data_IF_544192138052
#
_entry.id   IF_544192138052
#
_cell.length_a   1.000
_cell.length_b   1.000
_cell.length_c   1.000
_cell.angle_alpha   90.00
_cell.angle_beta   90.00
_cell.angle_gamma   90.00
#
_symmetry.space_group_name_H-M   'P 1'
#
loop_
_entity.id
_entity.type
_entity.pdbx_description
1 polymer ?
#
# COMPACT_ATOMS: atom_id res chain seq x y z
N UNK A 1 -10.05 -8.66 13.74
CA UNK A 1 -9.56 -8.03 13.04
C UNK A 1 -10.57 -7.66 12.26
N UNK A 2 -10.64 -6.22 11.91
CA UNK A 2 -11.48 -5.39 11.40
C UNK A 2 -10.39 -5.45 9.72
N UNK A 3 -11.15 -5.20 8.43
CA UNK A 3 -10.89 -5.41 7.55
C UNK A 3 -10.59 -3.90 6.85
N UNK A 4 -9.50 -3.92 6.79
CA UNK A 4 -9.22 -2.12 6.29
C UNK A 4 -8.39 -2.77 5.09
N UNK A 5 -9.29 -1.82 3.87
CA UNK A 5 -8.88 -2.13 2.05
C UNK A 5 -8.76 -3.85 2.31
N UNK A 6 -7.73 -3.54 1.70
CA UNK A 6 -7.01 -5.56 1.03
C UNK A 6 -6.71 -6.19 1.97
N UNK A 7 -6.88 -5.86 3.65
CA UNK A 7 -6.46 -6.39 4.45
C UNK A 7 -7.00 -6.91 5.72
N UNK A 8 -7.06 -7.75 6.14
CA UNK A 8 -7.62 -7.77 7.69
C UNK A 8 -6.32 -6.87 8.76
N UNK A 9 -6.66 -5.75 9.83
CA UNK A 9 -6.12 -4.99 10.63
C UNK A 9 -5.35 -4.04 10.07
N UNK A 10 -4.00 -3.19 9.91
CA UNK A 10 -3.03 -2.46 10.18
C UNK A 10 -2.87 -2.90 8.27
N UNK A 11 -2.47 -1.32 7.73
CA UNK A 11 -1.97 -1.49 6.42
C UNK A 11 -0.90 -0.30 6.53
N UNK A 12 0.05 -0.69 5.87
CA UNK A 12 1.15 0.45 5.56
C UNK A 12 1.46 1.07 3.86
N UNK A 13 2.11 2.18 3.62
CA UNK A 13 2.28 2.82 2.54
C UNK A 13 4.10 2.67 3.10
N UNK A 14 5.10 1.90 2.81
CA UNK A 14 6.21 2.02 3.33
C UNK A 14 7.04 2.91 2.71
N UNK A 15 7.08 3.23 1.49
CA UNK A 15 8.37 4.37 0.93
C UNK A 15 7.21 5.11 0.17
N UNK A 16 7.76 6.30 0.07
CA UNK A 16 7.48 7.44 -0.91
C UNK A 16 7.00 7.38 -2.42
N UNK A 17 7.78 6.17 -3.11
CA UNK A 17 7.97 5.62 -3.89
C UNK A 17 6.74 4.69 -4.01
N UNK A 18 6.44 4.10 -3.20
CA UNK A 18 4.65 3.22 -2.91
C UNK A 18 3.56 4.06 -2.97
N UNK A 19 3.50 5.59 -3.13
CA UNK A 19 2.35 6.12 -3.28
C UNK A 19 2.27 6.45 -4.93
N UNK A 20 0.68 6.41 -5.27
CA UNK A 20 0.10 6.83 -6.23
C UNK A 20 0.51 8.20 -7.15
N UNK A 21 0.50 8.11 -8.20
CA UNK A 21 0.97 9.86 -9.10
C UNK A 21 2.38 9.68 -9.35
N UNK A 22 3.04 10.48 -9.48
CA UNK A 22 4.27 10.74 -9.34
C UNK A 22 5.70 10.75 -8.40
N UNK A 23 6.04 9.68 -8.12
CA UNK A 23 6.65 9.32 -6.64
C UNK A 23 7.86 8.60 -6.95
N UNK A 24 8.26 7.95 -8.00
CA UNK A 24 9.34 6.95 -8.44
C UNK A 24 9.90 8.46 -9.36
N UNK A 25 11.26 8.09 -9.04
CA UNK A 25 12.36 8.66 -10.10
C UNK A 25 12.64 9.55 -9.83
N UNK A 26 12.69 9.97 -8.06
CA UNK A 26 12.51 11.56 -7.55
C UNK A 26 11.62 12.70 -8.31
N UNK A 27 10.60 11.90 -8.33
CA UNK A 27 9.21 12.48 -8.89
C UNK A 27 8.65 12.56 -10.09
N UNK A 28 10.04 11.79 -10.90
CA UNK A 28 9.71 12.09 -12.61
C UNK A 28 9.36 11.10 -13.29
N UNK A 29 8.76 10.00 -12.69
CA UNK A 29 8.35 8.60 -13.25
C UNK A 29 6.61 8.40 -12.67
N UNK A 30 5.51 7.73 -13.25
CA UNK A 30 4.45 7.47 -12.75
C UNK A 30 4.26 6.10 -12.26
N UNK A 31 3.68 6.42 -10.82
CA UNK A 31 3.12 4.62 -10.30
C UNK A 31 1.84 4.43 -10.26
N UNK A 32 1.44 3.99 -11.06
CA UNK A 32 0.00 3.70 -11.13
C UNK A 32 -1.12 3.22 -10.29
N UNK A 33 -0.31 2.68 -9.02
CA UNK A 33 -1.00 2.25 -8.33
C UNK A 33 -0.81 2.66 -7.34
N UNK A 34 -0.99 1.82 -5.75
CA UNK A 34 -0.12 1.93 -4.13
C UNK A 34 0.70 1.09 -4.20
N UNK A 35 1.48 0.52 -3.23
CA UNK A 35 2.08 -0.33 -2.65
C UNK A 35 1.86 -0.55 -1.52
N UNK A 36 1.08 -1.72 -0.67
CA UNK A 36 0.16 -1.67 0.03
C UNK A 36 0.56 -3.09 1.18
N UNK A 37 1.90 -2.65 2.09
CA UNK A 37 1.84 -3.76 3.36
C UNK A 37 0.77 -4.21 4.24
N UNK A 38 0.40 -5.38 4.44
CA UNK A 38 0.07 -5.70 5.49
C UNK A 38 0.50 -6.12 6.68
N UNK A 39 0.18 -5.15 7.91
CA UNK A 39 1.23 -5.72 8.98
C UNK A 39 0.87 -6.67 10.00
N UNK A 40 -0.53 -6.87 10.11
CA UNK A 40 -1.10 -8.14 10.88
C UNK A 40 -1.97 -9.04 10.43
N UNK A 41 -1.80 -9.36 9.04
CA UNK A 41 -2.39 -10.28 7.83
C UNK A 41 -1.76 -10.38 6.44
N UNK A 42 -1.25 -11.09 5.87
CA UNK A 42 -0.31 -11.56 4.57
C UNK A 42 -1.78 -11.88 3.82
N UNK A 43 -3.44 -12.56 3.74
CA UNK A 43 -4.25 -12.48 2.46
C UNK A 43 -4.67 -11.60 2.53
N UNK A 44 -4.11 -11.59 0.55
CA UNK A 44 -5.01 -10.37 0.32
C UNK A 44 -6.18 -10.54 -0.33
N UNK A 45 -7.26 -9.91 -0.03
CA UNK A 45 -9.09 -10.13 0.04
C UNK A 45 -9.48 -9.00 -0.55
N UNK A 46 -10.95 -9.42 -1.53
CA UNK A 46 -11.57 -8.49 -1.86
C UNK A 46 -11.79 -7.27 -1.00
N UNK A 47 -11.74 -5.95 -1.65
CA UNK A 47 -12.29 -4.74 -0.37
C UNK A 47 -13.46 -4.37 -0.16
N UNK A 48 -13.49 -3.65 0.58
CA UNK A 48 -14.36 -2.45 0.40
C UNK A 48 -14.19 -1.12 -0.16
N UNK A 49 -15.21 -1.00 -0.74
CA UNK A 49 -15.36 0.83 -1.38
C UNK A 49 -15.51 1.65 -0.07
N UNK A 50 -14.56 2.76 0.84
CA UNK A 50 -15.09 3.23 0.95
C UNK A 50 -15.55 4.33 0.65
N UNK A 51 -16.76 4.86 0.92
CA UNK A 51 -17.57 6.31 0.81
C UNK A 51 -16.80 7.20 1.47
N UNK A 52 -17.17 8.68 0.95
CA UNK A 52 -16.61 9.96 1.46
C UNK A 52 -17.03 10.61 3.20
N UNK A 53 -18.25 9.33 3.62
CA UNK A 53 -18.20 9.57 4.59
C UNK A 53 -17.44 8.37 5.44
N UNK A 54 -16.61 8.07 5.25
CA UNK A 54 -16.01 6.85 6.12
C UNK A 54 -16.68 5.56 6.20
N UNK A 55 -17.96 5.42 5.32
CA UNK A 55 -18.74 3.86 5.31
C UNK A 55 -18.60 3.12 4.59
N UNK A 56 -18.28 1.83 4.65
CA UNK A 56 -17.90 1.13 3.56
C UNK A 56 -18.90 0.16 3.00
N UNK A 57 -18.79 -0.18 1.63
CA UNK A 57 -20.17 -0.11 0.64
C UNK A 57 -19.16 -1.67 0.13
N UNK A 58 -19.84 -2.79 0.43
CA UNK A 58 -19.88 -4.26 -0.29
C UNK A 58 -19.59 -4.38 -1.52
N UNK A 59 -18.81 -4.47 -2.55
CA UNK A 59 -18.60 -4.93 -3.72
C UNK A 59 -18.14 -6.71 -4.07
N UNK A 60 -18.73 -6.86 -4.96
CA UNK A 60 -18.78 -7.49 -6.00
C UNK A 60 -18.30 -8.01 -7.10
N UNK A 61 -17.43 -8.85 -7.51
CA UNK A 61 -16.72 -9.27 -8.79
C UNK A 61 -16.49 -10.60 -8.70
N UNK A 62 -16.24 -10.73 -10.94
CA UNK A 62 -15.64 -12.00 -11.34
C UNK A 62 -14.04 -11.70 -11.46
N UNK A 63 -13.27 -12.80 -11.24
CA UNK A 63 -12.26 -12.49 -11.27
C UNK A 63 -12.15 -13.14 -13.04
N UNK A 64 -11.43 -11.81 -13.42
CA UNK A 64 -11.09 -11.74 -14.41
C UNK A 64 -9.70 -12.50 -15.11
N UNK A 65 -8.71 -12.15 -13.90
CA UNK A 65 -7.58 -12.79 -14.57
C UNK A 65 -6.95 -13.06 -13.35
N UNK A 66 -6.52 -14.94 -13.14
CA UNK A 66 -5.70 -15.36 -12.02
C UNK A 66 -4.69 -16.31 -12.66
N UNK A 67 -3.05 -15.00 -12.79
CA UNK A 67 -2.46 -15.50 -13.17
C UNK A 67 -0.93 -15.70 -12.49
N UNK A 68 0.11 -16.31 -13.29
CA UNK A 68 1.30 -16.62 -11.87
C UNK A 68 2.02 -16.40 -13.46
N UNK A 69 2.60 -15.17 -13.70
CA UNK A 69 3.90 -14.91 -14.78
C UNK A 69 5.01 -14.89 -14.02
N UNK A 70 5.57 -15.96 -14.88
CA UNK A 70 7.47 -15.99 -14.97
C UNK A 70 8.01 -15.97 -16.55
N UNK A 71 7.63 -15.63 -17.26
CA UNK A 71 7.81 -15.46 -18.21
C UNK A 71 8.61 -13.96 -18.36
N UNK A 72 9.20 -13.17 -18.99
CA UNK A 72 10.08 -11.95 -18.91
C UNK A 72 9.39 -11.65 -20.39
N UNK A 73 9.32 -12.30 -21.60
CA UNK A 73 8.52 -12.00 -22.58
C UNK A 73 6.70 -11.39 -22.57
N UNK A 74 6.17 -12.21 -21.46
CA UNK A 74 4.65 -11.85 -21.14
C UNK A 74 4.75 -9.94 -20.75
N UNK A 75 3.97 -9.35 -21.41
CA UNK A 75 3.76 -7.82 -21.42
C UNK A 75 3.65 -7.75 -19.75
N UNK A 76 2.69 -8.27 -19.21
CA UNK A 76 2.15 -8.00 -17.53
C UNK A 76 3.92 -9.18 -16.38
N UNK A 77 4.41 -9.29 -16.63
CA UNK A 77 5.46 -10.10 -16.43
C UNK A 77 6.44 -9.05 -15.20
N UNK A 78 6.16 -7.90 -15.14
CA UNK A 78 6.05 -7.20 -14.08
C UNK A 78 5.46 -7.18 -12.57
N UNK A 79 4.24 -7.62 -12.97
CA UNK A 79 3.21 -8.08 -11.91
C UNK A 79 3.61 -9.37 -11.21
N UNK A 80 4.16 -10.32 -11.84
CA UNK A 80 4.48 -11.45 -11.40
C UNK A 80 2.86 -12.38 -11.17
N UNK A 81 2.59 -12.83 -9.69
CA UNK A 81 1.72 -13.35 -9.14
C UNK A 81 0.30 -12.39 -9.38
N UNK A 82 -0.68 -12.30 -10.60
CA UNK A 82 -1.54 -11.38 -9.94
C UNK A 82 -2.85 -11.69 -10.21
N UNK A 83 -3.69 -11.04 -9.22
CA UNK A 83 -5.43 -11.08 -9.67
C UNK A 83 -6.38 -9.84 -10.04
N UNK A 84 -6.43 -9.76 -11.52
CA UNK A 84 -7.42 -9.10 -12.05
C UNK A 84 -9.22 -9.39 -11.44
N UNK A 85 -9.94 -8.17 -11.14
CA UNK A 85 -11.65 -8.46 -10.02
C UNK A 85 -12.30 -7.31 -11.16
N UNK A 86 -12.96 -8.19 -12.00
CA UNK A 86 -13.92 -6.93 -12.81
C UNK A 86 -15.20 -6.83 -11.71
N UNK A 87 -15.47 -5.60 -11.63
CA UNK A 87 -16.81 -5.62 -10.77
C UNK A 87 -18.07 -5.56 -11.55
N UNK A 88 -19.12 -6.51 -10.76
CA UNK A 88 -20.31 -6.27 -11.01
C UNK A 88 -21.02 -4.80 -11.77
N UNK A 89 -22.02 -4.82 -12.11
CA UNK A 89 -22.29 -3.06 -12.61
C UNK A 89 -23.15 -2.30 -11.10
N UNK A 90 -22.65 -1.11 -11.82
CA UNK A 90 -23.35 -0.05 -10.38
C UNK A 90 -23.07 -0.26 -8.97
N UNK A 91 -21.82 -1.15 -8.58
CA UNK A 91 -21.51 -0.72 -7.60
C UNK A 91 -20.60 0.37 -6.96
N UNK A 92 -19.79 1.27 -7.58
CA UNK A 92 -19.36 1.93 -6.51
C UNK A 92 -19.55 3.42 -7.57
N UNK A 93 -19.88 4.86 -6.51
CA UNK A 93 -20.23 5.88 -7.45
C UNK A 93 -18.77 6.34 -8.29
N UNK A 94 -17.95 5.86 -8.39
CA UNK A 94 -16.70 6.20 -9.35
C UNK A 94 -16.83 5.47 -10.51
N UNK A 95 -16.31 5.84 -11.60
CA UNK A 95 -16.54 5.25 -12.66
C UNK A 95 -15.50 3.52 -13.00
N UNK A 96 -14.20 3.49 -11.47
CA UNK A 96 -14.06 2.07 -11.61
C UNK A 96 -14.79 0.90 -11.35
N UNK A 97 -14.40 0.11 -12.54
CA UNK A 97 -14.70 -1.41 -12.68
C UNK A 97 -13.84 -2.37 -12.10
N UNK A 98 -12.61 -2.13 -12.20
CA UNK A 98 -11.65 -3.55 -12.37
C UNK A 98 -10.41 -2.93 -11.12
N UNK A 99 -10.39 -3.35 -10.26
CA UNK A 99 -9.02 -3.74 -9.40
C UNK A 99 -7.42 -4.66 -10.35
N UNK A 100 -6.28 -4.11 -9.79
CA UNK A 100 -5.31 -5.61 -9.99
C UNK A 100 -4.74 -5.26 -8.96
N UNK A 101 -4.39 -6.60 -7.94
CA UNK A 101 -3.92 -6.78 -7.05
C UNK A 101 -2.37 -7.82 -7.69
N UNK A 102 -1.17 -7.16 -7.80
CA UNK A 102 0.05 -7.81 -7.96
C UNK A 102 0.95 -8.23 -7.38
N UNK A 103 1.62 -8.87 -7.54
CA UNK A 103 3.16 -9.47 -6.13
C UNK A 103 2.80 -10.25 -5.55
N UNK A 104 1.75 -11.20 -5.85
CA UNK A 104 1.35 -11.90 -5.17
C UNK A 104 2.48 -13.40 -4.87
N UNK A 105 2.87 -14.11 -3.70
CA UNK A 105 3.24 -15.09 -3.22
C UNK A 105 2.75 -16.20 -3.99
N UNK A 106 1.38 -16.24 -3.71
CA UNK A 106 0.30 -17.01 -3.96
C UNK A 106 -1.09 -16.82 -4.24
N UNK A 107 -1.53 -17.23 -5.48
CA UNK A 107 -3.09 -17.03 -5.84
C UNK A 107 -3.94 -18.34 -4.89
N UNK A 108 -4.95 -17.98 -4.80
CA UNK A 108 -6.29 -18.37 -3.97
C UNK A 108 -7.35 -18.28 -5.09
N UNK A 109 -7.68 -17.55 -5.46
CA UNK A 109 -8.88 -17.94 -6.60
C UNK A 109 -8.53 -17.89 -8.12
N UNK A 110 -9.50 -18.43 -8.72
CA UNK A 110 -9.13 -18.87 -10.28
C UNK A 110 -9.91 -17.91 -11.16
N UNK A 111 -9.99 -17.68 -12.37
CA UNK A 111 -10.63 -17.20 -13.43
C UNK A 111 -12.00 -17.75 -13.43
N UNK A 112 -13.10 -16.83 -13.45
CA UNK A 112 -14.28 -16.83 -13.57
C UNK A 112 -14.94 -16.95 -12.66
N UNK A 113 -14.06 -16.80 -11.21
CA UNK A 113 -14.47 -17.04 -10.06
C UNK A 113 -15.45 -16.17 -9.46
N UNK A 114 -16.43 -15.92 -8.95
CA UNK A 114 -17.18 -15.07 -8.38
C UNK A 114 -16.99 -14.72 -6.80
N UNK A 115 -16.61 -13.33 -6.31
CA UNK A 115 -16.06 -13.15 -5.16
C UNK A 115 -17.02 -11.71 -4.85
N UNK A 116 -16.79 -11.23 -3.43
CA UNK A 116 -17.56 -10.37 -2.65
C UNK A 116 -16.45 -9.73 -1.50
N UNK A 117 -16.14 -8.42 -1.10
CA UNK A 117 -16.05 -7.97 -0.20
C UNK A 117 -15.30 -8.58 0.89
N UNK A 118 -14.37 -8.87 1.37
CA UNK A 118 -13.92 -9.93 2.43
C UNK A 118 -13.23 -11.40 1.95
N UNK A 119 -13.32 -11.72 0.63
CA UNK A 119 -12.64 -12.79 0.54
C UNK A 119 -11.54 -13.17 0.03
N UNK A 120 -11.10 -14.15 0.38
CA UNK A 120 -9.77 -14.22 0.19
C UNK A 120 -9.20 -14.63 -0.74
N UNK A 121 -8.45 -13.59 -1.80
CA UNK A 121 -8.03 -13.88 -3.25
C UNK A 121 -6.39 -14.26 -3.42
N UNK A 122 -5.58 -14.03 -2.68
CA UNK A 122 -4.32 -14.05 -2.54
C UNK A 122 -3.81 -13.78 -1.27
N UNK A 123 -2.24 -14.06 -1.19
CA UNK A 123 -1.28 -13.74 -0.64
C UNK A 123 -0.07 -13.13 -0.36
N UNK A 124 -0.08 -12.16 0.13
CA UNK A 124 1.11 -11.07 -0.16
C UNK A 124 2.74 -11.49 -0.47
N UNK A 125 3.47 -10.88 -1.78
CA UNK A 125 4.62 -11.51 -1.89
C UNK A 125 5.32 -10.09 -2.46
N UNK A 126 6.34 -11.01 -2.87
CA UNK A 126 7.21 -10.28 -3.56
C UNK A 126 8.06 -10.74 -5.09
N UNK A 127 6.48 -11.16 -6.13
CA UNK A 127 6.89 -11.78 -7.31
C UNK A 127 6.68 -10.60 -8.29
N UNK A 128 7.06 -11.26 -9.65
CA UNK A 128 7.94 -10.29 -10.80
C UNK A 128 8.89 -8.64 -10.70
N UNK A 129 8.41 -7.68 -10.91
CA UNK A 129 9.68 -7.13 -10.89
C UNK A 129 9.94 -6.60 -9.53
N UNK A 130 9.07 -6.96 -8.40
CA UNK A 130 9.21 -6.70 -6.72
C UNK A 130 10.43 -7.68 -6.67
N UNK A 131 10.99 -8.58 -7.09
CA UNK A 131 11.29 -9.87 -6.84
C UNK A 131 12.72 -9.53 -5.90
N UNK A 132 13.63 -9.88 -4.89
CA UNK A 132 14.22 -9.36 -3.88
C UNK A 132 14.52 -8.22 -3.06
N UNK A 133 12.81 -7.72 -3.27
CA UNK A 133 12.42 -6.48 -2.63
C UNK A 133 11.47 -6.87 -1.41
N UNK A 134 10.69 -5.64 -0.63
CA UNK A 134 10.19 -5.98 0.54
C UNK A 134 8.90 -6.81 -0.07
N UNK A 135 8.11 -7.37 1.06
CA UNK A 135 6.73 -7.74 0.34
C UNK A 135 5.50 -6.89 0.49
N UNK A 136 4.91 -7.08 -0.35
CA UNK A 136 3.96 -5.17 -0.93
C UNK A 136 2.68 -6.16 -2.01
N UNK A 137 1.22 -5.85 -1.97
CA UNK A 137 0.48 -5.63 -2.81
C UNK A 137 0.53 -4.59 -3.71
N UNK A 138 0.98 -4.22 -4.70
CA UNK A 138 0.74 -3.25 -5.96
C UNK A 138 -0.90 -3.73 -6.26
N UNK A 139 -1.36 -2.38 -5.81
CA UNK A 139 -3.36 -2.19 -6.12
C UNK A 139 -3.02 -0.99 -7.21
N UNK A 140 -4.20 -1.62 -8.12
CA UNK A 140 -4.31 -0.27 -8.85
C UNK A 140 -5.71 -0.76 -8.77
N UNK A 141 -6.30 0.81 -9.57
CA UNK A 141 -8.28 0.77 -9.81
C UNK A 141 -8.01 1.58 -11.20
N UNK A 142 -8.69 0.96 -11.94
CA UNK A 142 -9.17 1.18 -13.48
C UNK A 142 -10.46 1.06 -14.19
N UNK A 143 -10.98 2.12 -14.87
CA UNK A 143 -12.03 1.92 -15.73
C UNK A 143 -11.66 0.93 -17.54
N UNK A 144 -12.03 0.07 -17.51
CA UNK A 144 -11.60 -0.87 -18.42
C UNK A 144 -11.93 -0.30 -19.36
N UNK A 145 -13.47 0.34 -19.65
CA UNK A 145 -14.01 1.30 -20.74
C UNK A 145 -12.76 2.03 -21.61
N UNK A 146 -12.37 3.10 -20.61
CA UNK A 146 -11.43 4.08 -20.82
C UNK A 146 -9.96 3.91 -21.01
N UNK A 147 -9.61 3.16 -19.76
CA UNK A 147 -8.35 2.70 -19.43
C UNK A 147 -7.68 3.22 -18.78
N UNK A 148 -8.14 4.38 -17.94
CA UNK A 148 -8.39 5.34 -16.95
C UNK A 148 -7.60 4.56 -15.70
N UNK A 149 -6.65 4.16 -15.50
CA UNK A 149 -5.84 4.44 -13.50
C UNK A 149 -6.66 5.72 -12.68
N UNK A 150 -6.70 5.66 -11.77
CA UNK A 150 -7.07 6.34 -10.68
C UNK A 150 -6.64 5.81 -9.78
N UNK A 151 -6.65 6.87 -8.52
CA UNK A 151 -6.06 6.86 -7.18
C UNK A 151 -6.59 5.67 -6.65
N UNK A 152 -6.02 4.52 -6.24
CA UNK A 152 -6.67 3.65 -5.39
C UNK A 152 -7.11 3.47 -3.97
N UNK A 153 -6.89 4.70 -3.00
CA UNK A 153 -6.88 4.96 -2.04
C UNK A 153 -8.24 4.05 -1.28
N UNK A 154 -9.70 4.64 -2.16
CA UNK A 154 -10.64 3.91 -1.66
C UNK A 154 -11.04 2.46 -1.86
N UNK A 155 -10.07 1.59 -1.93
CA UNK A 155 -10.27 0.53 -1.94
C UNK A 155 -8.82 0.03 -0.82
N UNK A 156 -7.52 0.49 -1.02
CA UNK A 156 -6.83 0.19 -0.45
C UNK A 156 -6.81 -0.13 1.10
N UNK A 157 -7.79 1.01 2.19
CA UNK A 157 -7.21 1.04 3.50
C UNK A 157 -6.42 1.86 3.82
N UNK A 158 -5.95 2.94 3.05
CA UNK A 158 -4.97 3.50 3.31
C UNK A 158 -5.04 5.09 2.83
N UNK A 159 -4.48 6.13 3.34
CA UNK A 159 -4.11 7.57 2.22
C UNK A 159 -3.22 7.75 1.41
N UNK A 160 -2.98 8.29 0.14
CA UNK A 160 -2.19 8.21 -0.46
C UNK A 160 -1.35 9.00 0.52
N UNK A 161 -0.36 8.19 1.20
CA UNK A 161 0.61 8.95 1.87
C UNK A 161 1.65 7.70 2.59
N UNK A 162 2.99 8.08 2.77
CA UNK A 162 3.75 7.17 3.66
C UNK A 162 3.36 7.35 5.26
N UNK A 163 2.57 5.75 5.91
CA UNK A 163 2.34 5.79 7.65
C UNK A 163 1.53 4.09 7.12
N UNK A 164 1.75 4.40 8.19
CA UNK A 164 0.73 2.86 8.98
C UNK A 164 -1.26 3.69 8.86
N UNK A 165 -1.71 2.79 8.62
CA UNK A 165 -3.09 2.78 8.46
C UNK A 165 -4.08 2.02 9.00
N UNK A 166 -5.92 2.10 9.64
CA UNK A 166 -6.28 0.84 10.25
C UNK A 166 -5.76 1.11 11.49
N UNK A 167 -7.04 0.67 12.30
CA UNK A 167 -6.91 0.75 14.15
C UNK A 167 -6.49 -0.89 14.61
N UNK A 168 -5.32 -0.82 15.50
CA UNK A 168 -5.14 -1.81 16.50
C UNK A 168 -6.49 -1.83 16.88
N UNK A 169 -7.08 -3.01 17.30
CA UNK A 169 -8.74 -3.57 18.00
C UNK A 169 -8.57 -2.56 19.20
N UNK A 170 -8.39 -1.31 19.35
CA UNK A 170 -8.50 -0.37 20.94
C UNK A 170 -8.80 0.86 20.40
N UNK A 171 -10.14 0.60 19.97
CA UNK A 171 -11.15 1.97 19.83
C UNK A 171 -10.91 3.23 19.82
N UNK A 172 -9.43 3.79 19.28
CA UNK A 172 -9.44 5.50 19.04
C UNK A 172 -9.04 5.29 17.75
N UNK A 173 -9.71 6.48 17.37
CA UNK A 173 -9.25 7.14 15.64
C UNK A 173 -7.93 7.76 16.22
N UNK A 174 -7.15 7.88 16.47
CA UNK A 174 -5.77 8.34 16.67
C UNK A 174 -5.89 8.93 14.76
N UNK A 175 -6.50 10.23 14.26
CA UNK A 175 -5.79 11.03 13.63
C UNK A 175 -4.51 11.35 13.73
N UNK A 176 -3.70 10.85 13.59
CA UNK A 176 -2.08 11.66 13.18
C UNK A 176 -2.07 12.84 12.52
N UNK A 177 -2.31 14.12 13.73
CA UNK A 177 -2.14 15.48 13.37
C UNK A 177 -0.13 15.56 12.68
N UNK A 178 -0.42 15.85 11.68
CA UNK A 178 0.84 16.49 11.33
C UNK A 178 1.64 17.42 12.37
N UNK A 179 1.16 17.72 13.25
CA UNK A 179 1.54 18.55 14.46
C UNK A 179 2.45 18.20 15.68
N UNK A 180 3.25 18.14 16.23
CA UNK A 180 3.73 17.43 17.32
C UNK A 180 3.14 18.61 18.47
N UNK A 181 1.84 18.19 19.12
CA UNK A 181 1.22 18.77 20.35
C UNK A 181 2.70 18.02 21.63
N UNK A 182 3.22 19.65 21.97
CA UNK A 182 4.04 19.97 23.36
C UNK A 182 4.28 18.96 24.04
N UNK A 183 4.84 17.95 23.30
CA UNK A 183 5.62 17.17 24.43
C UNK A 183 6.73 16.58 24.70
N UNK A 184 7.90 17.59 24.69
CA UNK A 184 9.57 17.02 24.29
C UNK A 184 9.88 15.70 24.07
N UNK A 185 9.87 15.45 22.99
CA UNK A 185 10.44 14.18 22.51
C UNK A 185 12.00 14.05 22.16
N UNK A 186 12.58 13.32 22.74
CA UNK A 186 13.91 13.08 22.61
C UNK A 186 13.75 11.99 21.19
N UNK A 187 14.50 12.48 20.06
CA UNK A 187 14.81 11.55 19.70
C UNK A 187 16.11 11.41 18.98
N UNK A 188 17.12 10.56 18.26
CA UNK A 188 18.32 10.23 17.85
C UNK A 188 18.02 11.39 16.44
N UNK A 189 18.56 12.00 15.93
CA UNK A 189 18.93 12.84 14.23
C UNK A 189 20.10 12.24 14.02
N UNK A 190 19.59 11.58 12.67
CA UNK A 190 20.97 11.30 11.78
C UNK A 190 20.77 12.26 10.58
N UNK A 191 21.56 13.15 10.37
CA UNK A 191 21.95 14.13 9.37
C UNK A 191 22.72 15.05 9.68
N UNK A 192 22.62 16.41 9.03
CA UNK A 192 21.96 16.03 6.98
C UNK A 192 22.57 15.11 6.47
N UNK A 193 21.48 14.87 5.47
CA UNK A 193 21.37 13.94 4.99
C UNK A 193 20.89 13.94 3.26
N UNK A 194 21.69 13.59 2.25
CA UNK A 194 21.30 14.24 0.76
C UNK A 194 20.62 12.77 0.50
N UNK A 195 19.84 12.46 -0.98
CA UNK A 195 18.94 11.53 -1.02
C UNK A 195 19.11 10.31 -1.06
N UNK A 196 21.08 9.88 -1.16
CA UNK A 196 21.61 8.80 -1.37
C UNK A 196 21.46 8.37 0.04
N UNK A 197 22.07 9.32 0.79
CA UNK A 197 21.63 8.98 2.58
C UNK A 197 20.61 8.77 3.06
N UNK A 198 19.71 9.15 2.40
CA UNK A 198 18.19 8.55 3.06
C UNK A 198 17.73 7.14 2.46
N UNK A 199 18.25 7.36 1.38
CA UNK A 199 18.01 5.48 1.15
C UNK A 199 18.80 4.83 1.32
N UNK A 200 20.49 4.98 2.07
CA UNK A 200 20.83 3.59 2.78
C UNK A 200 20.13 3.95 4.32
N UNK A 201 19.59 4.80 4.51
CA UNK A 201 19.39 4.80 6.27
C UNK A 201 17.77 4.23 6.50
N UNK A 202 16.91 4.12 5.36
CA UNK A 202 15.85 3.31 5.07
C UNK A 202 16.05 2.21 4.81
N UNK A 203 16.57 1.90 3.93
CA UNK A 203 17.20 0.05 4.33
C UNK A 203 17.80 -0.43 5.18
N UNK A 204 18.89 0.89 6.22
CA UNK A 204 19.34 0.37 7.38
C UNK A 204 18.38 -0.25 8.52
N UNK A 205 17.45 0.87 8.35
CA UNK A 205 16.36 1.24 9.31
C UNK A 205 15.08 -0.35 8.99
N UNK A 206 14.99 -0.87 8.02
CA UNK A 206 14.25 -1.74 7.78
C UNK A 206 15.22 -2.97 7.69
N UNK A 207 15.99 -3.18 8.01
CA UNK A 207 17.28 -4.46 7.43
C UNK A 207 17.25 -4.67 9.18
N UNK A 208 17.47 -3.68 10.03
CA UNK A 208 17.85 -4.04 11.49
C UNK A 208 16.44 -4.09 12.30
N UNK A 209 15.34 -4.15 11.97
CA UNK A 209 13.99 -4.30 12.50
C UNK A 209 13.99 -3.51 13.53
N UNK A 210 15.06 -2.54 14.02
CA UNK A 210 15.33 -1.71 15.59
C UNK A 210 14.05 -0.78 15.44
N UNK A 211 12.69 -0.89 14.76
CA UNK A 211 12.40 0.37 14.72
C UNK A 211 10.84 -0.60 13.94
N UNK A 212 9.51 -0.27 14.61
CA UNK A 212 8.63 -0.74 14.83
C UNK A 212 8.52 1.33 13.72
N UNK A 213 7.62 0.63 12.61
CA UNK A 213 7.55 1.67 11.51
C UNK A 213 6.89 3.08 12.02
N UNK A 214 6.03 2.91 12.94
CA UNK A 214 5.64 4.09 13.53
C UNK A 214 6.04 4.95 14.36
N UNK A 215 7.38 5.28 14.63
CA UNK A 215 8.52 5.90 15.13
C UNK A 215 9.57 6.41 14.25
N UNK A 216 9.60 6.35 13.33
CA UNK A 216 10.47 7.14 12.30
C UNK A 216 10.04 8.28 11.72
N UNK A 217 11.12 9.41 11.32
CA UNK A 217 10.44 10.90 11.08
C UNK A 217 11.37 11.26 9.94
N UNK A 218 11.09 11.24 8.69
CA UNK A 218 11.66 12.69 8.10
C UNK A 218 11.86 13.99 8.01
N UNK A 219 12.86 14.92 8.50
CA UNK A 219 12.44 16.08 8.83
C UNK A 219 13.24 16.83 7.29
N UNK A 220 12.62 17.91 6.57
CA UNK A 220 13.37 18.34 5.81
C UNK A 220 14.07 19.84 6.35
N UNK A 221 15.35 19.99 6.33
CA UNK A 221 15.81 21.02 6.92
C UNK A 221 16.49 21.58 6.06
N UNK A 222 16.74 21.51 4.75
CA UNK A 222 16.97 22.57 3.26
C UNK A 222 16.19 21.98 2.02
N UNK A 223 16.49 22.41 1.03
CA UNK A 223 15.71 22.50 -0.13
C UNK A 223 16.00 21.10 -0.81
N UNK A 224 17.87 20.76 -0.01
CA UNK A 224 17.54 18.75 -0.60
C UNK A 224 18.13 18.23 0.37
N UNK A 225 18.31 19.07 1.75
CA UNK A 225 18.76 18.04 2.70
C UNK A 225 18.07 17.71 4.13
N UNK A 226 18.00 16.10 4.13
CA UNK A 226 16.95 16.17 5.55
C UNK A 226 17.69 15.03 6.50
N UNK A 227 17.10 15.53 7.60
CA UNK A 227 17.06 14.74 8.82
C UNK A 227 16.35 13.54 9.35
N UNK A 228 16.79 12.36 9.55
CA UNK A 228 16.09 11.35 9.89
C UNK A 228 16.06 11.15 11.11
N UNK A 229 14.83 11.03 12.50
CA UNK A 229 14.39 11.23 13.08
C UNK A 229 13.61 9.79 13.72
N UNK A 230 14.64 9.02 14.33
CA UNK A 230 14.71 7.76 14.87
C UNK A 230 13.91 7.40 16.52
N UNK A 231 12.19 7.27 16.44
CA UNK A 231 11.71 6.76 17.77
C UNK A 231 11.36 8.07 19.29
N UNK A 232 10.78 8.10 19.24
CA UNK A 232 10.55 8.87 20.95
C UNK A 232 11.33 7.52 21.64
N UNK A 233 12.38 7.84 22.77
CA UNK A 233 12.56 7.21 23.91
C UNK A 233 11.35 7.67 24.96
N UNK A 234 10.74 6.72 25.97
CA UNK A 234 10.42 7.35 26.53
C UNK A 234 11.05 7.13 28.12
N UNK A 235 11.30 8.03 28.93
CA UNK A 235 12.31 7.56 29.95
C UNK A 235 11.10 7.04 30.79
#
# INVERSE_FOLDING_TARGET
MKQNGIFLGRTEILYNYGRYGYTRGNGKTWHGGVDVVGLDDAYVRMPYYQNDDGTLRSISATIRRARCITDHNDKTWEWGNYVGALFDANQTPDDINYLVMAHNAKLIVEEGQHVKSGDILAVMGNTGNAAGGYKHVHLEARNTVTGRGVDPTRYSGTRNAVGVYGAADNGSTEQISDKPTGKTMQCLMIGPLDTRGMNKCDALAVKLRLISASRYYVLPVGTETYCVCVGAVSN
#
